data_IF_093643093404
#
_entry.id   IF_093643093404
#
_cell.length_a   1.000
_cell.length_b   1.000
_cell.length_c   1.000
_cell.angle_alpha   90.00
_cell.angle_beta   90.00
_cell.angle_gamma   90.00
#
_symmetry.space_group_name_H-M   'P 1'
#
loop_
_entity.id
_entity.type
_entity.pdbx_description
1 polymer ?
#
# COMPACT_ATOMS: atom_id res chain seq x y z
N UNK A 1 23.19 -28.73 1.23
CA UNK A 1 23.02 -28.25 2.69
C UNK A 1 21.82 -28.47 3.32
N UNK A 2 22.38 -29.32 4.54
CA UNK A 2 20.90 -30.01 5.91
C UNK A 2 20.68 -28.87 6.16
N UNK A 3 18.87 -29.27 6.54
CA UNK A 3 18.21 -28.36 7.20
C UNK A 3 18.55 -27.29 8.57
N UNK A 4 19.18 -28.85 9.43
CA UNK A 4 19.85 -28.20 10.89
C UNK A 4 20.71 -27.27 11.28
N UNK A 5 21.53 -26.88 9.73
CA UNK A 5 22.50 -26.02 9.38
C UNK A 5 21.77 -24.26 9.22
N UNK A 6 20.77 -24.58 9.49
CA UNK A 6 19.95 -22.98 9.40
C UNK A 6 20.00 -22.70 10.77
N UNK A 7 20.73 -21.50 11.07
CA UNK A 7 20.58 -21.31 12.96
C UNK A 7 18.85 -21.16 12.97
N UNK A 8 18.84 -21.38 13.91
CA UNK A 8 17.42 -21.90 15.10
C UNK A 8 16.27 -23.03 14.72
N UNK A 9 16.94 -23.75 13.35
CA UNK A 9 16.51 -24.67 12.99
C UNK A 9 16.77 -26.29 13.88
N UNK A 10 16.00 -26.47 14.67
CA UNK A 10 16.36 -27.31 15.82
C UNK A 10 16.15 -28.92 15.04
N UNK A 11 16.85 -30.03 15.03
CA UNK A 11 16.42 -31.30 14.52
C UNK A 11 15.27 -31.96 14.53
N UNK A 12 14.68 -31.64 15.75
CA UNK A 12 13.12 -32.16 15.97
C UNK A 12 12.30 -31.27 14.84
N UNK A 13 12.38 -30.16 14.46
CA UNK A 13 11.48 -29.73 13.40
C UNK A 13 12.02 -29.90 12.10
N UNK A 14 13.20 -30.20 11.69
CA UNK A 14 14.05 -30.80 10.76
C UNK A 14 12.90 -32.11 10.17
N UNK A 15 12.84 -33.02 10.99
CA UNK A 15 12.33 -34.22 11.18
C UNK A 15 11.39 -34.23 10.62
N UNK A 16 10.54 -33.11 11.10
CA UNK A 16 8.79 -32.87 10.80
C UNK A 16 8.61 -32.05 9.43
N UNK A 17 10.22 -31.61 8.62
CA UNK A 17 10.03 -31.05 7.20
C UNK A 17 10.49 -32.02 6.42
N UNK A 18 11.26 -33.23 6.62
CA UNK A 18 11.78 -34.07 6.10
C UNK A 18 10.58 -34.97 5.60
N UNK A 19 9.26 -35.45 6.40
CA UNK A 19 8.23 -36.04 7.11
C UNK A 19 7.12 -35.22 6.07
N UNK A 20 6.97 -33.94 6.09
CA UNK A 20 6.72 -33.08 4.71
C UNK A 20 7.26 -32.93 3.51
N UNK A 21 8.29 -33.56 3.31
CA UNK A 21 8.71 -33.25 1.80
C UNK A 21 9.97 -32.84 1.61
N UNK A 22 9.95 -31.85 2.24
CA UNK A 22 10.93 -30.54 2.53
C UNK A 22 12.28 -31.41 3.11
N UNK A 23 13.21 -31.93 2.35
CA UNK A 23 14.17 -32.86 2.59
C UNK A 23 15.69 -31.86 2.71
N UNK A 24 15.70 -31.12 1.55
CA UNK A 24 16.95 -30.13 1.94
C UNK A 24 16.63 -28.24 2.04
N UNK A 25 17.77 -28.02 2.34
CA UNK A 25 17.36 -26.03 2.45
C UNK A 25 16.68 -25.59 1.63
N UNK A 26 16.95 -25.86 0.13
CA UNK A 26 16.69 -25.52 -1.43
C UNK A 26 14.80 -25.58 -1.68
N UNK A 27 14.57 -26.87 -1.19
CA UNK A 27 13.34 -27.09 -0.53
C UNK A 27 12.73 -26.45 -0.02
N UNK A 28 12.85 -25.57 0.78
CA UNK A 28 12.44 -24.12 1.72
C UNK A 28 11.80 -22.86 0.12
N UNK A 29 13.20 -23.06 -0.55
CA UNK A 29 12.97 -21.32 -1.43
C UNK A 29 11.34 -21.73 -2.63
N UNK A 30 11.09 -23.10 -2.34
CA UNK A 30 10.16 -23.40 -3.66
C UNK A 30 8.42 -22.86 -2.58
N UNK A 31 8.60 -22.89 -1.29
CA UNK A 31 7.58 -23.06 -0.37
C UNK A 31 6.94 -21.51 -0.96
N UNK A 32 5.50 -21.17 -1.42
CA UNK A 32 4.44 -19.87 -1.03
C UNK A 32 4.54 -19.34 0.53
N UNK A 33 4.18 -18.20 0.75
CA UNK A 33 3.85 -18.19 2.20
C UNK A 33 2.60 -18.97 2.54
N UNK A 34 1.82 -19.61 1.73
CA UNK A 34 0.56 -20.40 2.29
C UNK A 34 1.18 -21.47 2.66
N UNK A 35 1.95 -22.29 1.85
CA UNK A 35 2.74 -23.26 2.07
C UNK A 35 3.19 -23.41 3.14
N UNK A 36 4.45 -22.04 3.53
CA UNK A 36 4.43 -21.72 4.70
C UNK A 36 3.74 -22.18 6.31
N UNK A 37 2.47 -21.17 6.14
CA UNK A 37 1.54 -21.05 6.83
C UNK A 37 1.25 -22.21 7.52
N UNK A 38 0.86 -23.37 6.27
CA UNK A 38 0.62 -24.91 6.80
C UNK A 38 1.29 -25.39 7.76
N UNK A 39 2.26 -25.66 6.64
CA UNK A 39 3.77 -26.33 7.24
C UNK A 39 3.89 -26.36 8.97
N UNK A 40 4.26 -24.48 8.81
CA UNK A 40 4.55 -24.19 10.40
C UNK A 40 3.17 -24.45 11.55
N UNK A 41 2.14 -24.55 11.02
CA UNK A 41 0.95 -24.85 11.86
C UNK A 41 1.14 -26.54 12.07
N UNK A 42 1.51 -27.17 11.08
CA UNK A 42 1.70 -28.78 10.88
C UNK A 42 2.85 -29.31 12.10
N UNK A 43 3.80 -28.41 12.24
CA UNK A 43 5.11 -28.85 12.62
C UNK A 43 5.03 -28.22 14.14
N UNK A 44 4.23 -27.43 14.55
CA UNK A 44 3.88 -26.86 15.26
C UNK A 44 5.04 -25.61 15.44
N UNK A 45 5.16 -24.66 14.93
CA UNK A 45 6.53 -23.81 15.26
C UNK A 45 5.10 -22.10 15.26
N UNK A 46 5.54 -21.17 15.05
CA UNK A 46 5.26 -19.68 14.87
C UNK A 46 5.27 -19.68 13.29
N UNK A 47 4.86 -18.83 12.41
CA UNK A 47 4.78 -18.63 11.22
C UNK A 47 5.83 -18.03 10.84
N UNK A 48 6.40 -17.34 11.29
CA UNK A 48 7.40 -16.14 11.37
C UNK A 48 8.39 -17.27 11.56
N UNK A 49 8.85 -18.34 12.44
CA UNK A 49 9.70 -18.63 12.34
C UNK A 49 10.33 -19.56 11.26
N UNK A 50 9.59 -20.04 10.83
CA UNK A 50 9.30 -20.93 8.87
C UNK A 50 9.99 -19.97 8.14
N UNK A 51 9.25 -18.68 8.26
CA UNK A 51 9.73 -17.73 7.55
C UNK A 51 10.91 -17.32 7.24
N UNK A 52 11.51 -16.80 8.69
CA UNK A 52 12.90 -17.16 8.73
C UNK A 52 13.99 -18.18 8.17
N UNK A 53 13.53 -19.66 8.42
CA UNK A 53 14.22 -20.43 8.07
C UNK A 53 14.18 -20.57 6.11
N UNK A 54 13.16 -20.09 5.38
CA UNK A 54 13.16 -19.48 3.91
C UNK A 54 14.13 -18.75 3.74
N UNK A 55 14.17 -17.39 4.66
CA UNK A 55 14.86 -16.03 4.32
C UNK A 55 16.18 -16.68 4.52
N UNK A 56 16.44 -17.26 5.62
CA UNK A 56 18.17 -17.63 5.26
C UNK A 56 18.32 -18.70 4.81
N UNK A 57 17.42 -19.75 4.35
CA UNK A 57 17.56 -20.74 2.74
C UNK A 57 18.05 -19.09 1.58
N UNK A 58 16.99 -18.45 1.37
CA UNK A 58 17.35 -17.48 0.38
C UNK A 58 18.83 -16.97 0.57
N UNK A 59 19.04 -16.00 1.61
CA UNK A 59 20.67 -15.68 1.48
C UNK A 59 21.55 -16.40 1.17
N UNK A 60 21.19 -17.76 2.02
CA UNK A 60 22.61 -18.95 1.35
C UNK A 60 22.89 -19.28 0.37
N UNK A 61 21.95 -18.40 -0.86
CA UNK A 61 21.89 -19.15 -2.14
C UNK A 61 23.17 -17.88 -2.96
N UNK A 62 24.07 -16.96 -2.18
CA UNK A 62 24.92 -16.07 -2.87
C UNK A 62 26.27 -16.92 -2.01
N UNK A 63 27.19 -16.79 -2.47
CA UNK A 63 28.48 -17.57 -2.93
C UNK A 63 29.37 -16.84 -1.12
N UNK A 64 29.86 -17.52 -0.56
CA UNK A 64 30.35 -16.99 1.20
C UNK A 64 29.42 -16.62 1.96
N UNK A 65 27.77 -16.74 1.55
CA UNK A 65 26.96 -16.33 2.67
C UNK A 65 26.26 -17.95 3.83
N UNK A 66 27.23 -17.76 4.36
CA UNK A 66 27.14 -18.66 5.78
C UNK A 66 26.28 -18.68 6.75
N UNK A 67 25.55 -19.56 7.47
CA UNK A 67 24.83 -19.76 8.19
C UNK A 67 24.53 -18.51 9.11
N UNK A 68 25.58 -18.26 9.67
CA UNK A 68 25.90 -17.31 10.73
C UNK A 68 25.85 -15.54 9.93
N UNK A 69 26.43 -15.82 8.67
CA UNK A 69 26.36 -14.74 8.32
C UNK A 69 24.82 -14.60 7.71
N UNK A 70 24.27 -15.75 7.18
CA UNK A 70 22.42 -15.42 6.80
C UNK A 70 21.50 -14.77 7.88
N UNK A 71 21.99 -15.05 9.14
CA UNK A 71 21.04 -14.89 9.94
C UNK A 71 21.48 -13.48 10.93
N UNK A 72 22.77 -13.27 10.81
CA UNK A 72 22.99 -11.72 11.32
C UNK A 72 22.91 -10.49 10.14
N UNK A 73 22.63 -10.78 8.98
CA UNK A 73 21.93 -10.13 7.74
C UNK A 73 20.39 -10.55 7.77
N UNK A 74 19.57 -10.99 8.21
CA UNK A 74 18.28 -10.95 8.46
C UNK A 74 18.07 -10.51 9.63
N UNK A 75 19.30 -10.31 11.08
CA UNK A 75 19.05 -9.34 11.91
C UNK A 75 18.90 -8.16 11.77
N UNK A 76 19.85 -7.47 10.76
CA UNK A 76 20.01 -5.90 10.65
C UNK A 76 18.74 -5.62 9.42
N UNK A 77 17.42 -6.64 8.88
CA UNK A 77 16.69 -6.62 8.50
C UNK A 77 17.21 -6.56 6.90
N UNK A 78 17.98 -7.66 6.67
CA UNK A 78 18.38 -8.11 5.23
C UNK A 78 17.73 -9.75 4.79
N UNK A 79 16.59 -9.94 4.77
CA UNK A 79 15.98 -10.65 4.80
C UNK A 79 16.02 -11.59 3.49
N UNK A 80 16.25 -11.37 2.42
CA UNK A 80 16.31 -12.11 0.95
C UNK A 80 17.28 -11.39 0.01
N UNK A 81 17.46 -12.24 -0.47
CA UNK A 81 18.16 -12.20 -2.00
C UNK A 81 17.95 -10.92 -3.19
N UNK A 82 16.71 -10.59 -3.01
CA UNK A 82 15.76 -9.39 -3.61
C UNK A 82 15.90 -8.00 -3.47
N UNK A 83 16.27 -8.18 -1.31
CA UNK A 83 16.31 -7.30 -1.21
C UNK A 83 17.64 -6.94 -1.07
N UNK A 84 18.57 -7.96 -0.75
CA UNK A 84 20.25 -7.37 -0.73
C UNK A 84 20.38 -6.56 -1.93
N UNK A 85 20.04 -6.48 -3.18
CA UNK A 85 20.07 -6.06 -4.19
C UNK A 85 20.54 -4.42 -4.15
N UNK A 86 19.64 -3.94 -3.25
CA UNK A 86 19.27 -2.58 -3.32
C UNK A 86 20.00 -2.08 -1.73
N UNK A 87 20.87 -2.71 -1.18
CA UNK A 87 21.32 -1.99 0.16
C UNK A 87 22.78 -1.27 -0.57
N UNK A 88 23.02 -0.48 0.44
CA UNK A 88 24.27 0.10 0.27
C UNK A 88 25.09 -0.84 1.07
N UNK A 89 26.58 -1.33 0.53
CA UNK A 89 27.37 -2.46 1.11
C UNK A 89 28.27 -1.15 2.64
N UNK A 90 28.34 -0.35 2.35
CA UNK A 90 28.85 0.79 3.47
C UNK A 90 27.97 0.65 4.71
N UNK A 91 27.16 1.09 4.29
CA UNK A 91 25.85 0.93 5.77
C UNK A 91 25.62 -0.30 5.93
N UNK A 92 25.75 -1.40 4.88
CA UNK A 92 25.46 -2.80 5.69
C UNK A 92 26.92 -3.79 6.90
N UNK A 93 28.02 -2.82 6.39
CA UNK A 93 29.30 -3.09 7.00
C UNK A 93 28.88 -2.67 8.60
N UNK A 94 28.57 -1.54 8.49
CA UNK A 94 28.39 -0.13 9.71
C UNK A 94 27.06 -1.04 10.49
N UNK A 95 26.05 -1.40 9.76
CA UNK A 95 25.08 -2.01 10.81
C UNK A 95 25.81 -3.65 11.07
N UNK A 96 26.01 -4.68 10.56
CA UNK A 96 26.78 -5.49 11.05
C UNK A 96 28.26 -5.56 12.60
N UNK A 97 29.05 -4.20 12.53
CA UNK A 97 29.69 -4.02 13.13
C UNK A 97 29.23 -3.51 14.46
N UNK A 98 28.00 -2.93 14.48
CA UNK A 98 27.31 -2.60 15.42
C UNK A 98 26.20 -4.34 16.38
N UNK A 99 25.65 -4.39 15.14
CA UNK A 99 25.06 -5.93 15.62
C UNK A 99 26.10 -7.04 16.16
N UNK A 100 27.45 -6.74 16.07
CA UNK A 100 28.48 -7.68 16.58
C UNK A 100 28.91 -7.14 18.05
N UNK A 101 28.94 -5.91 17.92
CA UNK A 101 29.24 -5.00 19.24
C UNK A 101 28.26 -5.32 20.33
N UNK A 102 27.19 -5.47 19.92
CA UNK A 102 25.99 -5.48 21.02
C UNK A 102 25.92 -7.20 21.34
N UNK A 103 25.85 -7.59 20.24
CA UNK A 103 25.57 -9.39 20.14
C UNK A 103 27.03 -10.28 19.64
N UNK A 104 27.58 -10.25 20.49
CA UNK A 104 29.40 -10.81 20.45
C UNK A 104 29.29 -12.26 19.27
N UNK A 105 28.25 -12.83 20.04
CA UNK A 105 28.12 -14.26 19.50
C UNK A 105 27.50 -14.65 18.02
N UNK A 106 26.79 -13.55 17.78
CA UNK A 106 25.87 -14.09 16.31
C UNK A 106 26.73 -13.89 15.33
N UNK A 107 28.31 -13.34 15.60
CA UNK A 107 28.84 -13.37 14.26
C UNK A 107 30.35 -13.62 14.64
N UNK A 108 31.32 -14.38 14.07
CA UNK A 108 32.64 -14.31 14.58
C UNK A 108 33.55 -13.52 13.72
N UNK A 109 33.65 -12.90 12.66
CA UNK A 109 34.05 -11.98 12.15
C UNK A 109 32.81 -11.06 11.06
N UNK A 110 33.48 -9.78 11.03
CA UNK A 110 32.40 -8.86 9.86
C UNK A 110 33.05 -8.82 9.01
N UNK A 111 31.95 -9.18 8.28
CA UNK A 111 32.56 -9.29 6.65
C UNK A 111 32.99 -7.96 6.38
N UNK A 112 33.70 -7.78 5.03
CA UNK A 112 34.88 -6.68 4.34
C UNK A 112 33.65 -6.21 4.13
N UNK A 113 34.02 -4.57 3.87
CA UNK A 113 33.21 -3.85 2.36
C UNK A 113 33.13 -4.56 0.95
N UNK A 114 34.12 -5.30 0.93
CA UNK A 114 34.36 -5.89 -0.95
C UNK A 114 33.72 -7.04 -0.61
N UNK A 115 33.90 -7.64 0.40
CA UNK A 115 32.64 -8.53 0.22
C UNK A 115 31.22 -8.85 0.19
N UNK A 116 30.60 -7.59 1.30
CA UNK A 116 29.21 -7.23 0.86
C UNK A 116 29.34 -6.37 -0.71
N UNK A 117 30.47 -6.14 -1.63
CA UNK A 117 30.14 -5.10 -2.86
C UNK A 117 29.66 -6.41 -3.66
N UNK A 118 30.21 -7.51 -3.01
CA UNK A 118 30.59 -9.13 -4.27
C UNK A 118 29.26 -9.75 -4.09
N UNK A 119 28.95 -9.77 -2.63
CA UNK A 119 27.45 -10.38 -2.51
C UNK A 119 26.13 -9.33 -3.15
N UNK A 120 26.34 -8.43 -3.34
CA UNK A 120 24.82 -7.33 -4.10
C UNK A 120 25.52 -7.82 -5.39
N UNK A 121 26.46 -8.17 -6.11
CA UNK A 121 26.83 -8.22 -7.53
C UNK A 121 26.20 -9.48 -7.78
N UNK A 122 26.15 -10.44 -6.76
CA UNK A 122 25.96 -12.16 -6.73
C UNK A 122 24.26 -11.83 -6.83
N UNK A 123 24.19 -11.32 -6.21
CA UNK A 123 22.21 -11.25 -5.40
C UNK A 123 21.24 -10.52 -7.13
N UNK A 124 22.53 -9.31 -7.60
CA UNK A 124 22.03 -9.04 -9.11
C UNK A 124 21.32 -9.97 -9.99
N UNK A 125 22.32 -11.04 -9.93
CA UNK A 125 22.68 -11.86 -10.96
C UNK A 125 21.39 -13.06 -10.42
N UNK A 126 21.01 -13.29 -9.39
CA UNK A 126 20.34 -14.60 -8.69
C UNK A 126 18.81 -13.94 -8.75
N UNK A 127 18.20 -12.85 -9.15
CA UNK A 127 17.53 -11.84 -9.54
C UNK A 127 16.84 -11.64 -10.85
N UNK A 128 17.60 -11.40 -11.62
CA UNK A 128 17.07 -10.96 -13.25
C UNK A 128 17.16 -9.52 -12.99
N UNK A 129 17.52 -8.92 -11.91
CA UNK A 129 17.26 -7.14 -12.24
C UNK A 129 18.50 -6.78 -12.78
N UNK A 130 18.60 -6.34 -14.26
CA UNK A 130 19.20 -5.73 -15.07
C UNK A 130 20.67 -5.20 -14.84
N UNK A 131 21.89 -5.23 -15.30
CA UNK A 131 23.00 -4.62 -14.89
C UNK A 131 22.56 -3.27 -15.26
N UNK A 132 22.65 -2.63 -14.17
CA UNK A 132 23.06 -0.86 -14.31
C UNK A 132 24.70 -0.87 -14.64
N UNK A 133 25.15 -0.15 -15.41
CA UNK A 133 26.30 -0.45 -16.23
C UNK A 133 27.78 0.33 -14.97
N UNK A 134 28.79 -0.20 -15.65
CA UNK A 134 29.86 -0.19 -14.68
C UNK A 134 30.05 0.95 -15.02
N UNK A 135 30.80 1.63 -13.58
CA UNK A 135 31.28 2.61 -13.83
C UNK A 135 32.66 2.90 -13.97
N UNK A 136 32.43 3.99 -15.36
CA UNK A 136 33.67 4.38 -15.78
C UNK A 136 34.04 5.40 -15.13
N UNK A 137 35.64 5.22 -14.84
CA UNK A 137 36.34 5.46 -13.85
C UNK A 137 36.31 7.26 -14.47
N UNK A 138 35.56 8.65 -14.41
CA UNK A 138 36.34 9.76 -14.52
C UNK A 138 37.11 10.40 -13.44
N UNK A 139 38.01 11.18 -14.17
CA UNK A 139 39.09 12.12 -12.85
C UNK A 139 38.42 12.88 -12.64
N UNK A 140 39.25 13.29 -11.36
CA UNK A 140 38.31 14.30 -10.63
C UNK A 140 38.39 15.91 -10.98
N UNK A 141 37.02 15.80 -11.65
CA UNK A 141 36.80 17.32 -11.52
C UNK A 141 36.48 18.38 -10.39
N UNK A 142 37.54 19.31 -10.34
CA UNK A 142 37.19 19.96 -9.12
C UNK A 142 36.13 20.32 -8.64
N UNK A 143 35.59 20.41 -7.24
CA UNK A 143 34.60 20.41 -7.08
C UNK A 143 34.32 22.35 -7.46
N UNK A 144 32.83 22.19 -8.30
CA UNK A 144 31.69 23.52 -8.12
C UNK A 144 30.68 23.06 -7.58
N UNK A 145 30.88 24.30 -6.60
CA UNK A 145 29.52 24.74 -5.57
C UNK A 145 28.34 23.78 -6.38
N UNK A 146 27.35 22.71 -5.80
CA UNK A 146 25.79 22.20 -6.14
C UNK A 146 24.89 23.80 -6.11
N UNK A 147 24.66 24.43 -7.27
CA UNK A 147 23.81 25.18 -7.27
C UNK A 147 22.88 24.40 -6.01
N UNK A 148 21.82 25.60 -5.45
CA UNK A 148 21.02 25.51 -4.34
C UNK A 148 20.00 24.33 -4.86
N UNK A 149 19.96 23.45 -4.29
CA UNK A 149 18.62 22.51 -4.72
C UNK A 149 17.29 23.30 -4.84
N UNK A 150 16.50 23.73 -5.44
CA UNK A 150 15.69 24.37 -6.18
C UNK A 150 14.58 23.58 -5.17
N UNK A 151 14.18 24.97 -4.27
CA UNK A 151 12.65 24.60 -3.63
C UNK A 151 11.71 23.93 -4.35
N UNK A 152 10.94 22.64 -4.35
CA UNK A 152 10.25 22.72 -5.00
C UNK A 152 9.34 23.92 -5.20
N UNK A 153 9.03 23.96 -7.05
CA UNK A 153 8.25 25.28 -6.80
C UNK A 153 6.95 25.31 -6.29
N UNK A 154 6.76 26.17 -4.94
CA UNK A 154 5.63 26.00 -4.37
C UNK A 154 4.28 26.66 -5.14
N UNK A 155 4.43 26.81 -6.92
CA UNK A 155 3.41 26.99 -7.92
C UNK A 155 2.74 25.93 -7.60
N UNK A 156 1.22 25.68 -7.38
CA UNK A 156 0.09 25.32 -7.70
C UNK A 156 0.42 24.98 -8.98
N UNK A 157 0.52 23.87 -9.93
CA UNK A 157 0.29 24.16 -11.29
C UNK A 157 -0.72 24.68 -11.94
N UNK A 158 -1.22 25.71 -12.79
CA UNK A 158 -1.90 25.87 -13.29
C UNK A 158 -2.17 24.65 -14.34
N UNK A 159 -2.98 24.15 -14.63
CA UNK A 159 -3.67 23.11 -15.52
C UNK A 159 -4.41 24.11 -16.50
N UNK A 160 -3.81 24.56 -17.43
CA UNK A 160 -4.25 25.10 -18.51
C UNK A 160 -5.41 24.05 -19.25
N UNK A 161 -6.36 24.31 -19.75
CA UNK A 161 -7.59 23.32 -20.38
C UNK A 161 -7.97 22.66 -19.41
N UNK A 162 -7.37 22.24 -18.51
CA UNK A 162 -8.55 20.93 -17.14
C UNK A 162 -9.69 20.73 -18.06
N UNK A 163 -10.20 19.63 -18.44
CA UNK A 163 -11.28 19.33 -19.03
C UNK A 163 -11.88 17.96 -18.35
N UNK A 164 -12.81 17.49 -17.27
CA UNK A 164 -13.05 16.17 -17.08
C UNK A 164 -13.56 15.59 -18.35
N UNK A 165 -12.83 14.19 -18.46
CA UNK A 165 -12.84 13.40 -19.55
C UNK A 165 -14.56 12.88 -20.05
N UNK A 166 -14.88 12.43 -20.75
CA UNK A 166 -16.32 12.31 -21.47
C UNK A 166 -16.11 10.84 -20.70
N UNK A 167 -17.56 10.80 -20.46
CA UNK A 167 -17.76 9.27 -19.55
C UNK A 167 -17.63 7.89 -20.59
N UNK A 168 -17.27 6.77 -20.11
CA UNK A 168 -18.21 5.61 -21.03
C UNK A 168 -18.85 5.01 -21.07
N UNK A 169 -19.57 6.08 -21.66
CA UNK A 169 -21.38 5.45 -21.35
C UNK A 169 -21.89 4.99 -22.75
N UNK A 170 -22.55 4.04 -22.32
CA UNK A 170 -23.23 3.17 -23.27
C UNK A 170 -24.81 2.81 -23.17
N UNK A 171 -25.73 2.23 -24.13
CA UNK A 171 -26.78 1.18 -23.56
C UNK A 171 -26.63 0.29 -23.13
N UNK A 172 -26.81 0.46 -21.68
CA UNK A 172 -26.27 -1.12 -20.79
C UNK A 172 -27.71 -2.20 -20.85
N UNK A 173 -29.00 -1.45 -21.12
CA UNK A 173 -30.20 -2.25 -21.10
C UNK A 173 -30.78 -2.83 -19.44
N UNK A 174 -31.26 -3.62 -19.36
CA UNK A 174 -31.62 -4.26 -17.94
C UNK A 174 -30.36 -4.57 -17.13
N UNK A 175 -29.19 -4.11 -17.27
CA UNK A 175 -27.87 -4.39 -16.61
C UNK A 175 -27.46 -3.12 -16.32
N UNK A 176 -28.30 -1.94 -16.34
CA UNK A 176 -27.29 -0.51 -16.34
C UNK A 176 -27.28 -0.47 -14.85
N UNK A 177 -27.07 1.12 -14.42
CA UNK A 177 -26.73 1.52 -12.80
C UNK A 177 -27.68 0.69 -11.82
N UNK A 178 -29.05 1.31 -12.21
CA UNK A 178 -30.15 0.78 -11.10
C UNK A 178 -29.84 -0.65 -10.71
N UNK A 179 -30.18 -1.34 -11.84
CA UNK A 179 -29.66 -3.28 -11.28
C UNK A 179 -28.12 -3.36 -10.80
N UNK A 180 -27.12 -2.48 -10.57
CA UNK A 180 -25.90 -2.72 -10.18
C UNK A 180 -26.06 -2.23 -8.50
N UNK A 181 -26.61 -0.66 -8.62
CA UNK A 181 -26.79 0.04 -7.05
C UNK A 181 -27.80 -0.68 -6.15
N UNK A 182 -28.60 -1.32 -6.64
CA UNK A 182 -29.58 -1.78 -5.89
C UNK A 182 -29.81 -2.98 -5.23
N UNK A 183 -28.60 -3.78 -5.46
CA UNK A 183 -27.97 -5.07 -5.04
C UNK A 183 -27.88 -4.94 -4.05
N UNK A 184 -27.80 -4.23 -3.08
CA UNK A 184 -26.98 -4.21 -1.25
C UNK A 184 -27.55 -2.74 -1.29
N UNK A 185 -28.20 -2.99 0.28
CA UNK A 185 -28.91 -1.87 0.80
C UNK A 185 -27.69 -1.25 1.13
N UNK A 186 -28.14 0.53 0.98
CA UNK A 186 -27.38 1.58 1.04
C UNK A 186 -26.93 1.84 2.96
N UNK A 187 -26.04 2.58 3.20
CA UNK A 187 -25.42 2.51 4.90
C UNK A 187 -24.70 3.41 4.69
N UNK A 188 -24.84 4.50 5.78
CA UNK A 188 -23.82 5.45 6.21
C UNK A 188 -22.34 4.47 6.71
N UNK A 189 -21.15 5.07 6.02
CA UNK A 189 -20.07 4.50 6.73
C UNK A 189 -19.40 4.97 7.11
N UNK A 190 -19.35 5.92 8.31
CA UNK A 190 -18.17 6.86 8.78
C UNK A 190 -16.76 6.63 9.41
N UNK A 191 -15.73 7.01 8.60
CA UNK A 191 -14.24 6.77 9.34
C UNK A 191 -14.03 7.39 10.44
N UNK A 192 -13.41 7.06 11.14
CA UNK A 192 -13.00 8.24 12.41
C UNK A 192 -11.55 7.92 12.62
N UNK A 193 -10.34 7.21 12.07
CA UNK A 193 -9.17 6.93 12.41
C UNK A 193 -8.46 8.51 11.94
N UNK A 194 -8.80 9.74 11.58
CA UNK A 194 -8.08 10.80 10.79
C UNK A 194 -8.46 11.46 12.47
N UNK A 195 -7.01 12.40 12.50
CA UNK A 195 -6.77 13.38 13.67
C UNK A 195 -6.75 14.36 13.21
N UNK A 196 -7.23 15.97 13.06
CA UNK A 196 -6.25 17.07 12.87
C UNK A 196 -5.31 17.58 13.43
N UNK A 197 -4.41 17.66 12.74
CA UNK A 197 -2.96 18.08 13.37
C UNK A 197 -2.63 19.68 13.34
N UNK A 198 -2.16 19.99 14.65
CA UNK A 198 -1.84 21.55 14.93
C UNK A 198 -1.65 21.95 16.57
N UNK A 199 -0.88 23.09 16.78
CA UNK A 199 -0.61 22.90 18.09
C UNK A 199 -1.84 22.84 19.07
N UNK A 200 -2.94 22.97 18.54
CA UNK A 200 -4.00 23.53 19.53
C UNK A 200 -5.11 22.67 19.26
N UNK A 201 -5.21 21.08 18.90
CA UNK A 201 -6.43 20.99 18.64
C UNK A 201 -5.45 19.24 18.03
N UNK A 202 -6.09 17.71 19.17
CA UNK A 202 -5.88 16.50 18.54
C UNK A 202 -7.45 15.74 18.71
N UNK A 203 -8.18 16.48 17.88
CA UNK A 203 -9.66 16.18 17.40
C UNK A 203 -9.54 15.01 15.94
N UNK A 204 -10.42 14.27 16.36
CA UNK A 204 -10.66 13.30 15.49
C UNK A 204 -11.59 13.67 14.67
N UNK A 205 -11.64 13.50 13.39
CA UNK A 205 -12.66 14.15 12.77
C UNK A 205 -13.62 12.48 11.61
N UNK A 206 -14.82 12.57 11.77
CA UNK A 206 -15.90 11.68 11.13
C UNK A 206 -15.87 12.24 9.80
N UNK A 207 -15.58 11.44 8.93
CA UNK A 207 -15.73 11.34 7.68
C UNK A 207 -16.39 10.13 7.36
N UNK A 208 -17.44 10.54 6.25
CA UNK A 208 -18.11 9.57 5.30
C UNK A 208 -17.31 9.09 4.30
N UNK A 209 -17.10 7.61 3.94
CA UNK A 209 -15.67 7.20 3.69
C UNK A 209 -16.07 7.62 2.04
N UNK A 210 -17.06 7.83 1.76
CA UNK A 210 -17.34 8.43 0.10
C UNK A 210 -16.42 9.77 -0.06
N UNK A 211 -16.55 10.30 0.72
CA UNK A 211 -15.43 11.50 0.45
C UNK A 211 -13.77 11.21 -0.15
N UNK A 212 -13.42 10.09 0.78
CA UNK A 212 -11.92 9.60 0.16
C UNK A 212 -11.79 9.26 -1.54
N UNK A 213 -13.06 8.99 -2.29
CA UNK A 213 -13.51 9.19 -3.42
C UNK A 213 -13.73 10.25 -4.45
N UNK A 214 -12.52 10.65 -4.65
CA UNK A 214 -12.30 12.42 -5.41
C UNK A 214 -12.74 12.03 -6.68
N UNK A 215 -13.55 12.85 -7.23
CA UNK A 215 -14.43 12.89 -8.47
C UNK A 215 -13.86 14.79 -8.91
N UNK A 216 -13.54 14.68 -10.52
CA UNK A 216 -13.52 15.72 -10.91
C UNK A 216 -12.15 16.76 -10.47
N UNK A 217 -10.86 16.01 -10.03
CA UNK A 217 -9.73 16.22 -9.02
C UNK A 217 -8.77 16.82 -10.40
N UNK A 218 -8.18 18.23 -10.52
CA UNK A 218 -7.80 18.30 -11.39
C UNK A 218 -6.12 17.69 -11.09
N UNK A 219 -5.50 17.32 -9.96
CA UNK A 219 -4.24 16.95 -9.91
C UNK A 219 -4.36 15.37 -10.45
N UNK A 220 -5.67 14.53 -9.95
CA UNK A 220 -5.52 13.24 -11.29
C UNK A 220 -6.27 13.05 -12.30
N UNK A 221 -6.57 14.13 -12.78
CA UNK A 221 -6.52 14.27 -14.78
C UNK A 221 -5.27 14.97 -15.02
N UNK A 222 -4.11 15.56 -14.35
CA UNK A 222 -2.86 16.01 -14.53
C UNK A 222 -2.00 14.48 -14.89
N UNK A 223 -2.32 13.52 -13.54
CA UNK A 223 -1.55 12.18 -13.77
C UNK A 223 -2.06 11.64 -14.71
N UNK A 224 -3.87 11.49 -14.98
CA UNK A 224 -3.76 10.27 -16.25
C UNK A 224 -3.39 11.05 -17.21
N UNK A 225 -3.35 12.30 -18.01
CA UNK A 225 -2.74 13.05 -19.05
C UNK A 225 -1.59 12.91 -19.24
N UNK A 226 -0.85 13.18 -18.72
CA UNK A 226 0.57 13.21 -18.58
C UNK A 226 1.26 12.06 -19.04
N UNK A 227 0.29 11.11 -18.11
CA UNK A 227 1.31 9.30 -17.66
C UNK A 227 -0.25 8.54 -19.20
N UNK A 228 -0.77 9.06 -19.60
CA UNK A 228 -1.25 8.64 -20.76
C UNK A 228 -1.63 7.39 -20.36
N UNK A 229 -2.83 7.46 -18.76
CA UNK A 229 -3.17 6.23 -18.43
C UNK A 229 -4.60 5.82 -19.04
N UNK A 230 -5.49 6.61 -19.55
CA UNK A 230 -6.86 7.05 -20.21
C UNK A 230 -6.81 6.21 -21.63
N UNK A 231 -7.54 4.60 -22.13
CA UNK A 231 -7.16 4.20 -22.81
C UNK A 231 -8.70 4.65 -23.93
N UNK A 232 -8.35 3.85 -25.29
CA UNK A 232 -9.69 3.57 -26.02
C UNK A 232 -11.01 2.92 -25.55
N UNK A 233 -10.75 1.98 -24.79
CA UNK A 233 -11.85 1.23 -24.03
C UNK A 233 -11.29 1.56 -22.15
N UNK A 234 -12.75 1.14 -21.64
CA UNK A 234 -12.76 1.25 -20.02
C UNK A 234 -11.78 0.08 -19.59
N UNK A 235 -11.54 -1.44 -20.15
CA UNK A 235 -11.18 -2.18 -19.71
C UNK A 235 -9.57 -1.76 -19.70
N UNK A 236 -8.95 -1.33 -20.67
CA UNK A 236 -7.98 -1.14 -21.50
C UNK A 236 -7.24 0.00 -20.32
N UNK A 237 -8.14 0.92 -20.32
CA UNK A 237 -7.87 2.46 -19.18
C UNK A 237 -7.75 1.54 -17.58
N UNK A 238 -8.91 0.74 -16.82
CA UNK A 238 -8.81 0.05 -15.84
C UNK A 238 -7.52 -0.83 -15.61
N UNK A 239 -6.99 -1.75 -16.30
CA UNK A 239 -6.13 -2.02 -16.23
C UNK A 239 -4.61 -1.30 -16.08
N UNK A 240 -4.49 -0.01 -17.32
CA UNK A 240 -3.21 1.11 -17.24
C UNK A 240 -2.87 1.37 -16.13
N UNK A 241 -4.52 2.20 -15.37
CA UNK A 241 -4.26 2.13 -13.90
C UNK A 241 -3.58 1.38 -12.96
N UNK A 242 -4.65 0.23 -12.95
CA UNK A 242 -3.90 -0.59 -12.29
C UNK A 242 -2.51 -1.25 -12.17
N UNK A 243 -1.87 -1.18 -13.24
CA UNK A 243 -0.73 -1.08 -13.74
C UNK A 243 0.00 -0.04 -12.71
N UNK A 244 -0.32 1.46 -13.28
CA UNK A 244 0.41 2.40 -13.15
C UNK A 244 0.18 2.41 -11.53
N UNK A 245 -0.58 2.00 -10.48
CA UNK A 245 -0.71 2.05 -9.21
C UNK A 245 0.52 1.45 -8.48
N UNK A 246 0.22 0.01 -8.93
CA UNK A 246 1.01 -1.17 -8.15
C UNK A 246 2.25 -1.20 -8.86
N UNK A 247 3.28 0.01 -9.53
CA UNK A 247 4.37 0.32 -10.12
C UNK A 247 4.73 1.26 -9.01
N UNK A 248 3.59 2.23 -8.92
CA UNK A 248 3.99 3.71 -8.36
C UNK A 248 4.29 3.48 -6.89
N UNK A 249 3.08 3.65 -6.04
CA UNK A 249 3.03 3.09 -4.58
C UNK A 249 3.82 2.35 -3.86
N UNK A 250 4.33 2.48 -2.50
CA UNK A 250 5.28 1.49 -1.89
C UNK A 250 4.45 1.36 -1.05
N UNK A 251 4.08 -0.12 -0.57
CA UNK A 251 3.60 -0.58 0.17
C UNK A 251 4.31 0.16 1.66
N UNK A 252 3.08 0.46 2.65
CA UNK A 252 4.02 1.37 3.66
C UNK A 252 2.55 1.12 5.09
N UNK A 253 3.02 0.73 5.97
CA UNK A 253 1.48 0.66 7.34
C UNK A 253 1.75 1.88 8.03
N UNK A 254 0.55 2.45 8.23
CA UNK A 254 0.30 3.59 8.59
C UNK A 254 1.11 3.92 10.03
N UNK A 255 1.00 3.03 10.93
CA UNK A 255 2.22 3.39 12.02
C UNK A 255 3.42 3.98 11.76
N UNK A 256 3.75 3.30 10.62
CA UNK A 256 5.37 3.95 10.17
C UNK A 256 5.27 5.16 9.26
N UNK A 257 3.73 5.27 8.80
CA UNK A 257 3.87 6.09 8.04
C UNK A 257 3.13 7.86 9.09
N UNK A 258 2.45 7.71 9.67
CA UNK A 258 1.83 8.57 10.04
C UNK A 258 1.54 8.60 11.37
N UNK A 259 2.34 7.84 12.09
CA UNK A 259 2.37 7.92 13.70
C UNK A 259 1.12 7.19 14.50
N UNK A 260 0.26 6.98 13.53
CA UNK A 260 -1.25 7.03 14.03
C UNK A 260 -1.87 5.84 13.26
N UNK A 261 -2.37 4.42 14.06
CA UNK A 261 -2.78 3.24 13.58
C UNK A 261 -3.42 3.19 12.06
N UNK A 262 -4.23 4.00 12.02
CA UNK A 262 -5.06 3.83 10.63
C UNK A 262 -5.43 5.40 10.04
N UNK A 263 -4.97 5.79 9.39
CA UNK A 263 -4.38 6.86 8.52
C UNK A 263 -4.88 6.83 7.04
N UNK A 264 -6.25 6.69 6.59
CA UNK A 264 -6.61 6.87 5.17
C UNK A 264 -6.39 8.06 4.33
N UNK A 265 -5.07 7.76 3.05
CA UNK A 265 -4.97 9.15 2.68
C UNK A 265 -5.95 9.42 1.44
N UNK A 266 -5.87 10.63 0.93
CA UNK A 266 -6.58 10.95 -0.08
C UNK A 266 -5.70 10.65 -1.27
N UNK A 267 -6.66 10.29 -2.69
CA UNK A 267 -5.61 10.27 -3.82
C UNK A 267 -4.68 11.13 -4.06
N UNK A 268 -4.65 12.81 -3.59
CA UNK A 268 -3.67 13.42 -3.89
C UNK A 268 -2.70 13.46 -2.93
N UNK A 269 -3.06 12.85 -1.42
CA UNK A 269 -1.84 13.11 -0.66
C UNK A 269 -1.38 11.34 -1.10
N UNK A 270 -1.40 10.05 -1.27
CA UNK A 270 -1.06 9.06 -1.59
C UNK A 270 0.26 9.92 -3.14
N UNK A 271 -0.39 10.48 -3.96
CA UNK A 271 0.42 10.52 -5.37
C UNK A 271 1.44 11.35 -4.79
N UNK A 272 1.68 12.92 -3.65
CA UNK A 272 2.41 13.17 -3.50
C UNK A 272 3.71 12.57 -2.59
N UNK A 273 2.80 11.53 -1.61
CA UNK A 273 3.79 10.83 -0.42
C UNK A 273 4.35 9.53 -1.35
N UNK A 274 3.74 8.92 -2.66
CA UNK A 274 4.07 7.84 -3.39
C UNK A 274 3.93 6.60 -1.83
N UNK A 275 3.73 6.74 -0.88
CA UNK A 275 3.41 5.39 -0.29
C UNK A 275 1.61 5.83 0.03
N UNK A 276 1.40 4.21 0.31
CA UNK A 276 0.30 3.55 1.11
C UNK A 276 0.12 2.62 1.41
N UNK A 277 -1.05 2.07 2.15
CA UNK A 277 -1.18 1.15 2.46
C UNK A 277 -2.71 0.12 1.89
N UNK A 278 -3.44 -0.77 1.88
CA UNK A 278 -4.59 -1.73 1.22
C UNK A 278 -5.51 -0.59 0.68
N UNK A 279 -5.87 0.29 1.80
CA UNK A 279 -7.43 1.13 1.38
C UNK A 279 -6.67 2.52 0.38
N UNK A 280 -5.67 2.81 0.68
CA UNK A 280 -5.23 4.29 0.02
C UNK A 280 -4.72 4.03 -1.37
N UNK A 281 -4.06 2.74 -2.10
CA UNK A 281 -4.26 2.45 -3.12
C UNK A 281 -5.45 2.10 -4.21
N UNK A 282 -6.46 1.20 -2.96
CA UNK A 282 -7.67 0.72 -3.58
C UNK A 282 -8.69 2.54 -3.99
N UNK A 283 -8.41 3.67 -2.66
CA UNK A 283 -8.81 4.75 -3.08
C UNK A 283 -8.30 5.27 -4.22
N UNK A 284 -7.13 5.01 -4.27
CA UNK A 284 -6.25 5.70 -5.57
C UNK A 284 -6.79 5.33 -7.01
N UNK A 285 -6.60 3.94 -6.77
CA UNK A 285 -7.34 3.35 -7.94
C UNK A 285 -8.67 3.92 -8.43
N UNK A 286 -9.61 3.24 -7.42
CA UNK A 286 -10.95 3.90 -7.68
C UNK A 286 -11.12 5.68 -8.23
N UNK A 287 -10.40 6.44 -7.73
CA UNK A 287 -10.79 7.59 -7.79
C UNK A 287 -9.70 8.16 -9.22
N UNK A 288 -9.01 7.50 -9.70
CA UNK A 288 -8.35 7.11 -11.29
C UNK A 288 -9.22 7.04 -12.18
N UNK A 289 -10.26 5.88 -11.66
CA UNK A 289 -10.81 5.03 -12.78
C UNK A 289 -12.46 6.45 -12.87
N UNK A 290 -12.79 6.70 -12.12
CA UNK A 290 -13.82 7.49 -12.10
C UNK A 290 -13.47 8.99 -12.68
N UNK A 291 -12.11 9.07 -12.25
CA UNK A 291 -11.35 11.13 -13.46
C UNK A 291 -11.27 10.71 -14.41
N UNK A 292 -10.90 8.88 -14.79
CA UNK A 292 -10.55 8.61 -16.63
C UNK A 292 -12.28 8.45 -17.32
N UNK A 293 -13.18 8.82 -16.20
CA UNK A 293 -14.25 9.00 -17.29
C UNK A 293 -15.22 7.41 -17.07
N UNK A 294 -14.58 6.61 -16.18
CA UNK A 294 -15.57 5.01 -15.60
C UNK A 294 -16.67 5.76 -14.91
N UNK A 295 -17.66 5.26 -15.09
CA UNK A 295 -18.83 5.42 -14.28
C UNK A 295 -18.94 5.28 -12.81
N UNK A 296 -19.02 6.24 -11.80
CA UNK A 296 -19.27 6.44 -10.51
C UNK A 296 -19.74 4.61 -10.05
N UNK A 297 -21.02 3.73 -10.56
CA UNK A 297 -21.68 2.46 -10.50
C UNK A 297 -20.84 1.40 -10.94
N UNK A 298 -19.89 1.77 -11.89
CA UNK A 298 -18.83 0.60 -12.22
C UNK A 298 -18.14 0.43 -11.56
N UNK A 299 -17.48 1.15 -9.99
CA UNK A 299 -16.50 1.49 -9.15
C UNK A 299 -16.57 1.25 -7.71
N UNK A 300 -15.96 0.08 -7.41
CA UNK A 300 -16.23 0.40 -5.38
C UNK A 300 -15.00 0.07 -5.32
N UNK A 301 -14.67 0.97 -3.48
CA UNK A 301 -13.97 -0.05 -2.82
C UNK A 301 -13.96 -0.95 -1.84
N UNK A 302 -13.92 -2.07 -1.88
CA UNK A 302 -14.34 -2.91 -0.99
C UNK A 302 -13.43 -3.17 0.79
N UNK A 303 -13.84 -2.77 1.67
CA UNK A 303 -13.33 -3.58 2.63
C UNK A 303 -14.13 -4.82 3.31
N UNK A 304 -13.16 -5.91 3.39
CA UNK A 304 -13.03 -7.15 3.62
C UNK A 304 -12.60 -8.13 4.10
N UNK A 305 -12.40 -9.30 4.65
CA UNK A 305 -11.99 -10.27 4.88
C UNK A 305 -10.95 -11.20 2.87
N UNK A 306 -9.69 -11.38 3.07
CA UNK A 306 -9.29 -12.15 2.21
C UNK A 306 -8.25 -13.42 3.13
N UNK A 307 -7.64 -14.90 2.76
CA UNK A 307 -7.06 -15.34 2.78
C UNK A 307 -6.08 -14.82 3.74
N UNK A 308 -5.32 -14.60 4.58
CA UNK A 308 -4.60 -14.46 5.59
C UNK A 308 -3.16 -14.11 5.34
N UNK A 309 -2.30 -13.23 5.31
CA UNK A 309 -1.29 -12.74 4.39
C UNK A 309 -0.42 -12.57 5.42
N UNK A 310 1.20 -12.30 5.62
CA UNK A 310 1.76 -11.68 6.63
C UNK A 310 2.04 -10.13 6.48
N UNK A 311 1.96 -9.80 5.35
CA UNK A 311 2.13 -8.00 5.06
C UNK A 311 0.86 -7.48 4.68
N UNK A 312 -0.08 -7.87 3.83
CA UNK A 312 -1.28 -6.82 3.53
C UNK A 312 -2.61 -7.69 3.81
N UNK A 313 -2.99 -8.62 4.80
CA UNK A 313 -3.68 -9.11 5.19
C UNK A 313 -3.63 -9.92 6.66
N UNK A 314 -2.70 -9.39 7.58
CA UNK A 314 -2.31 -10.01 8.89
C UNK A 314 -3.26 -10.06 9.57
N UNK A 315 -3.06 -11.85 10.03
CA UNK A 315 -4.27 -12.44 10.96
C UNK A 315 -3.56 -13.91 11.45
N UNK A 316 -4.07 -14.03 13.07
CA UNK A 316 -3.93 -14.92 13.68
C UNK A 316 -4.43 -16.12 12.93
N UNK A 317 -5.94 -15.96 12.20
CA UNK A 317 -6.82 -16.49 11.77
C UNK A 317 -6.67 -17.41 10.35
N UNK A 318 -7.46 -17.89 9.52
CA UNK A 318 -7.17 -18.10 8.42
C UNK A 318 -7.61 -16.53 7.29
N UNK A 319 -8.19 -15.62 7.77
CA UNK A 319 -8.65 -14.35 6.81
C UNK A 319 -8.17 -13.47 7.78
N UNK A 320 -7.96 -12.47 6.65
CA UNK A 320 -7.52 -11.13 7.45
C UNK A 320 -8.03 -10.08 6.71
N UNK A 321 -8.32 -8.58 7.19
CA UNK A 321 -8.71 -7.71 6.90
C UNK A 321 -7.96 -6.98 6.03
N UNK A 322 -8.78 -6.69 4.96
CA UNK A 322 -7.78 -6.01 3.24
C UNK A 322 -8.75 -4.60 2.58
N UNK A 323 -8.60 -4.33 2.10
CA UNK A 323 -9.25 -3.41 0.98
C UNK A 323 -8.68 -3.30 0.08
N UNK A 324 -9.49 -3.23 -1.01
CA UNK A 324 -9.07 -3.54 -2.45
C UNK A 324 -10.03 -2.68 -3.60
N UNK A 325 -9.49 -2.11 -4.56
CA UNK A 325 -10.89 -1.99 -5.79
C UNK A 325 -11.51 -2.75 -6.42
N UNK A 326 -12.75 -2.87 -6.33
CA UNK A 326 -13.53 -3.83 -7.79
C UNK A 326 -13.97 -2.58 -8.95
N UNK A 327 -13.97 -3.38 -10.40
CA UNK A 327 -14.33 -2.67 -11.22
C UNK A 327 -15.44 -3.36 -12.17
N UNK A 328 -16.56 -3.14 -12.49
CA UNK A 328 -17.91 -4.08 -13.14
C UNK A 328 -16.96 -3.83 -14.96
N UNK A 329 -16.21 -4.65 -15.07
CA UNK A 329 -15.77 -5.00 -16.67
C UNK A 329 -16.92 -5.78 -17.06
N UNK A 330 -15.94 -4.84 -18.44
CA UNK A 330 -17.35 -5.38 -20.09
C UNK A 330 -16.92 -7.01 -20.53
N UNK A 331 -17.66 -7.31 -20.14
CA UNK A 331 -17.46 -9.24 -20.45
C UNK A 331 -18.46 -9.42 -21.57
N UNK A 332 -18.26 -9.63 -22.57
CA UNK A 332 -18.88 -9.47 -23.53
C UNK A 332 -19.85 -11.10 -23.91
N UNK A 333 -18.68 -11.44 -23.46
CA UNK A 333 -19.07 -13.58 -23.35
C UNK A 333 -19.92 -13.60 -21.96
N UNK A 334 -20.41 -12.72 -21.13
CA UNK A 334 -21.34 -12.95 -19.85
C UNK A 334 -23.07 -12.70 -20.30
N UNK A 335 -23.58 -13.27 -19.76
CA UNK A 335 -24.76 -13.07 -19.77
C UNK A 335 -25.31 -11.45 -19.58
N UNK A 336 -24.58 -11.08 -18.32
CA UNK A 336 -25.12 -9.75 -18.31
C UNK A 336 -24.13 -8.80 -18.72
N UNK A 337 -23.38 -9.01 -19.99
CA UNK A 337 -22.48 -8.27 -20.16
C UNK A 337 -21.43 -7.49 -20.08
N UNK A 338 -21.33 -7.52 -18.40
CA UNK A 338 -20.36 -6.95 -17.30
C UNK A 338 -20.40 -7.78 -15.93
N UNK A 339 -19.20 -7.72 -15.24
CA UNK A 339 -19.28 -8.72 -14.48
C UNK A 339 -18.12 -8.29 -13.32
N UNK A 340 -18.27 -8.32 -11.83
CA UNK A 340 -17.08 -7.43 -11.19
C UNK A 340 -15.88 -7.86 -10.95
N UNK A 341 -14.58 -7.48 -11.72
CA UNK A 341 -13.14 -8.25 -11.45
C UNK A 341 -12.77 -7.27 -10.30
N UNK A 342 -11.23 -7.99 -9.42
CA UNK A 342 -10.67 -7.26 -8.54
C UNK A 342 -9.69 -6.93 -9.12
N UNK A 343 -9.36 -5.27 -8.71
CA UNK A 343 -8.22 -4.47 -9.12
C UNK A 343 -7.41 -4.44 -8.08
N UNK A 344 -6.46 -5.36 -7.12
CA UNK A 344 -6.15 -5.09 -5.82
C UNK A 344 -4.48 -4.55 -6.53
N UNK A 345 -3.80 -3.76 -5.69
CA UNK A 345 -2.93 -3.17 -5.69
C UNK A 345 -1.39 -3.64 -5.25
N UNK A 346 -1.71 -4.27 -3.91
CA UNK A 346 -0.48 -4.74 -2.98
C UNK A 346 -0.63 -6.11 -2.69
N UNK A 347 -1.99 -6.72 -2.49
CA UNK A 347 -2.49 -8.07 -2.29
C UNK A 347 -2.31 -9.00 -3.58
N UNK A 348 -2.81 -9.30 -4.42
CA UNK A 348 -2.86 -10.47 -5.63
C UNK A 348 -3.20 -9.04 -6.47
N UNK A 349 -1.90 -8.61 -7.02
CA UNK A 349 -2.15 -7.59 -7.77
C UNK A 349 -2.41 -7.50 -9.70
N UNK A 350 -1.93 -8.76 -9.86
CA UNK A 350 -2.18 -9.71 -10.94
C UNK A 350 -2.33 -8.43 -12.02
N UNK A 351 -1.01 -7.22 -12.33
CA UNK A 351 -0.90 -6.41 -13.13
C UNK A 351 -0.90 -7.16 -14.94
N UNK A 352 -0.17 -8.20 -15.31
CA UNK A 352 -0.04 -8.67 -16.57
C UNK A 352 -1.41 -9.27 -16.98
N UNK A 353 -2.48 -9.93 -15.94
CA UNK A 353 -3.69 -10.50 -16.28
C UNK A 353 -4.66 -9.35 -17.33
N UNK A 354 -4.75 -9.57 -18.45
CA UNK A 354 -5.78 -8.92 -18.87
C UNK A 354 -7.50 -8.81 -18.53
N UNK A 355 -7.58 -7.74 -18.52
CA UNK A 355 -9.32 -7.14 -17.59
C UNK A 355 -10.51 -8.61 -17.70
N UNK A 356 -10.21 -8.78 -19.20
CA UNK A 356 -11.28 -10.02 -19.66
C UNK A 356 -11.06 -11.53 -19.37
N UNK A 357 -9.77 -11.03 -18.66
CA UNK A 357 -9.44 -12.66 -18.22
C UNK A 357 -9.33 -12.73 -16.82
N UNK A 358 -9.77 -11.51 -15.65
CA UNK A 358 -9.20 -11.72 -14.66
C UNK A 358 -10.26 -13.00 -13.65
N UNK A 359 -10.04 -13.67 -12.93
CA UNK A 359 -10.93 -13.90 -12.23
C UNK A 359 -11.80 -13.18 -11.99
N UNK A 360 -13.59 -13.59 -11.32
CA UNK A 360 -14.70 -13.08 -10.99
C UNK A 360 -14.33 -12.84 -9.87
N UNK A 361 -15.15 -11.34 -9.05
CA UNK A 361 -14.83 -11.46 -7.48
C UNK A 361 -15.95 -11.94 -6.81
N UNK A 362 -17.17 -12.45 -7.23
CA UNK A 362 -18.32 -13.07 -6.89
C UNK A 362 -17.99 -14.69 -6.74
N UNK A 363 -16.60 -14.86 -7.47
CA UNK A 363 -15.93 -15.95 -7.07
C UNK A 363 -14.90 -16.27 -6.53
N UNK A 364 -14.74 -15.42 -5.36
CA UNK A 364 -13.99 -14.87 -4.39
C UNK A 364 -12.56 -14.35 -5.03
N UNK A 365 -12.45 -13.82 -6.37
CA UNK A 365 -11.00 -13.70 -7.16
C UNK A 365 -10.14 -15.00 -7.56
N UNK A 366 -9.16 -14.32 -7.52
CA UNK A 366 -8.08 -15.66 -7.68
C UNK A 366 -7.96 -16.57 -6.60
N UNK A 367 -7.94 -17.19 -6.66
CA UNK A 367 -7.91 -18.80 -6.21
C UNK A 367 -8.90 -18.93 -4.95
N UNK A 368 -10.00 -18.22 -5.13
CA UNK A 368 -10.90 -17.80 -4.10
C UNK A 368 -10.23 -17.36 -2.87
N UNK A 369 -9.73 -16.15 -2.67
CA UNK A 369 -8.76 -15.11 -1.75
C UNK A 369 -9.20 -14.36 -1.54
N UNK A 370 -10.71 -13.74 -2.06
CA UNK A 370 -11.60 -12.68 -1.49
C UNK A 370 -13.12 -13.24 -0.80
N UNK A 371 -13.20 -12.77 0.61
CA UNK A 371 -13.96 -13.18 1.44
C UNK A 371 -15.21 -13.10 1.78
N UNK A 372 -14.99 -12.62 2.97
CA UNK A 372 -16.71 -11.92 3.81
C UNK A 372 -16.58 -10.18 3.48
N UNK A 373 -17.04 -9.74 2.26
CA UNK A 373 -17.37 -8.21 2.56
C UNK A 373 -17.99 -7.53 3.60
N UNK A 374 -17.39 -6.52 4.53
CA UNK A 374 -17.95 -5.92 5.26
C UNK A 374 -18.59 -4.75 4.95
N UNK A 375 -18.46 -3.98 4.18
CA UNK A 375 -18.29 -2.82 3.20
C UNK A 375 -18.15 -2.48 1.89
N UNK A 376 -18.92 -2.37 1.06
CA UNK A 376 -18.28 -1.43 -0.35
C UNK A 376 -18.78 0.27 -0.19
N UNK A 377 -18.22 0.95 -1.00
CA UNK A 377 -18.10 2.61 -1.26
C UNK A 377 -17.45 2.95 -2.62
N UNK A 378 -18.27 3.71 -3.04
CA UNK A 378 -17.63 4.85 -4.63
C UNK A 378 -17.91 6.21 -3.98
N UNK A 379 -17.72 7.03 -5.13
CA UNK A 379 -18.31 8.88 -4.76
C UNK A 379 -19.55 9.27 -4.10
N UNK A 380 -20.54 8.00 -4.68
CA UNK A 380 -21.96 8.66 -4.24
C UNK A 380 -22.15 7.82 -3.53
N UNK A 381 -22.36 6.24 -3.45
CA UNK A 381 -22.95 5.50 -2.62
C UNK A 381 -22.17 4.51 -1.81
N UNK A 382 -22.43 4.24 -0.65
CA UNK A 382 -22.33 3.17 0.55
C UNK A 382 -22.74 2.28 1.12
N UNK A 383 -22.37 0.78 0.99
CA UNK A 383 -23.59 -0.48 1.04
C UNK A 383 -23.10 -1.20 2.16
N UNK A 384 -23.71 -1.37 3.21
CA UNK A 384 -23.48 -2.53 4.07
C UNK A 384 -25.02 -2.64 4.67
N UNK A 385 -25.19 -3.78 5.62
CA UNK A 385 -26.12 -4.73 6.00
C UNK A 385 -26.66 -3.71 7.22
N UNK A 386 -25.65 -3.12 7.82
CA UNK A 386 -25.84 -2.12 8.75
C UNK A 386 -25.13 -0.63 8.45
N UNK A 387 -25.38 0.48 9.52
CA UNK A 387 -24.53 1.57 9.30
C UNK A 387 -23.43 1.39 10.47
N UNK A 388 -22.51 1.71 10.66
CA UNK A 388 -20.90 1.52 11.67
C UNK A 388 -20.11 2.26 11.14
N UNK A 389 -19.29 2.65 12.49
CA UNK A 389 -17.85 3.35 12.15
C UNK A 389 -16.36 2.54 11.81
N UNK A 390 -16.15 2.97 11.19
CA UNK A 390 -14.40 2.32 10.62
C UNK A 390 -13.32 3.13 11.83
N UNK A 391 -13.20 2.42 12.99
CA UNK A 391 -12.07 3.09 14.07
C UNK A 391 -11.26 2.31 13.92
N UNK A 392 -10.19 2.82 14.25
CA UNK A 392 -8.58 2.19 14.57
C UNK A 392 -8.47 1.21 15.67
N UNK A 393 -7.89 0.29 15.82
CA UNK A 393 -7.00 -0.65 16.56
C UNK A 393 -6.62 0.47 17.08
N UNK A 394 -7.13 0.58 18.88
CA UNK A 394 -6.24 0.65 19.54
C UNK A 394 -6.01 2.75 19.38
N UNK A 395 -6.95 3.28 19.49
CA UNK A 395 -6.25 4.92 20.29
C UNK A 395 -7.34 5.11 21.80
N UNK A 396 -6.95 3.83 22.97
CA UNK A 396 -7.83 4.69 24.23
C UNK A 396 -6.16 4.82 24.47
N UNK A 397 -6.49 6.36 24.30
CA UNK A 397 -5.50 6.90 25.43
C UNK A 397 -5.68 8.66 25.12
N UNK A 398 -6.22 9.18 24.40
CA UNK A 398 -6.68 11.09 24.95
C UNK A 398 -8.03 11.54 24.39
N UNK A 399 -8.54 11.89 25.50
CA UNK A 399 -9.62 12.39 25.45
C UNK A 399 -9.77 14.13 26.25
N UNK A 400 -9.61 15.14 25.10
CA UNK A 400 -9.82 16.67 25.77
C UNK A 400 -11.13 16.90 26.86
N UNK A 401 -10.89 17.10 27.97
CA UNK A 401 -12.32 17.40 28.45
C UNK A 401 -13.29 18.55 27.47
N UNK A 402 -14.40 18.48 27.68
CA UNK A 402 -15.25 19.49 26.99
C UNK A 402 -15.22 21.18 27.53
N UNK A 403 -14.58 21.25 28.51
CA UNK A 403 -15.02 22.50 29.16
C UNK A 403 -13.66 23.51 28.45
N UNK A 404 -12.71 22.68 27.65
CA UNK A 404 -12.08 23.46 27.14
C UNK A 404 -12.33 23.95 25.39
N UNK A 405 -13.48 23.33 25.13
CA UNK A 405 -14.06 23.52 23.74
C UNK A 405 -14.88 24.98 22.98
N UNK A 406 -15.68 25.01 24.45
CA UNK A 406 -16.35 26.24 24.29
C UNK A 406 -15.77 27.56 24.18
N UNK A 407 -14.55 27.68 25.14
CA UNK A 407 -13.77 29.07 24.65
C UNK A 407 -13.48 29.43 23.42
N UNK A 408 -12.81 28.61 23.03
CA UNK A 408 -12.29 28.98 21.36
C UNK A 408 -13.64 29.30 20.70
N UNK A 409 -14.46 28.83 20.52
CA UNK A 409 -15.55 29.07 19.46
C UNK A 409 -16.14 30.28 19.99
N UNK A 410 -16.19 30.70 20.88
CA UNK A 410 -16.47 32.64 21.20
C UNK A 410 -15.56 32.73 20.30
N UNK A 411 -13.93 32.84 20.27
CA UNK A 411 -12.82 33.56 19.92
C UNK A 411 -12.63 33.46 18.59
N UNK A 412 -13.23 32.24 17.95
CA UNK A 412 -13.33 31.92 16.57
C UNK A 412 -14.56 32.83 15.56
N UNK A 413 -15.89 32.92 16.64
CA UNK A 413 -17.02 34.01 16.35
C UNK A 413 -16.85 35.18 16.26
N UNK A 414 -15.79 35.69 17.22
CA UNK A 414 -15.20 37.08 16.99
C UNK A 414 -14.37 37.27 15.99
N UNK A 415 -13.59 36.65 15.80
CA UNK A 415 -12.49 36.62 14.08
C UNK A 415 -13.55 36.99 13.07
N UNK A 416 -14.25 36.03 12.91
CA UNK A 416 -15.48 35.86 11.72
C UNK A 416 -16.17 37.22 11.50
N UNK A 417 -16.27 37.70 13.02
CA UNK A 417 -17.41 39.34 12.88
C UNK A 417 -16.36 40.27 12.73
N UNK A 418 -15.35 40.13 13.22
CA UNK A 418 -14.39 41.53 12.77
C UNK A 418 -14.10 41.23 11.45
N UNK A 419 -13.66 40.80 10.55
CA UNK A 419 -13.63 40.49 9.24
C UNK A 419 -14.58 40.95 8.16
N UNK A 420 -16.06 40.71 8.76
CA UNK A 420 -16.81 41.01 8.08
C UNK A 420 -17.46 42.49 8.53
N UNK A 421 -17.16 42.70 10.15
CA UNK A 421 -17.64 44.25 10.04
C UNK A 421 -16.71 45.09 9.54
N UNK A 422 -15.47 44.79 9.42
CA UNK A 422 -14.19 45.74 8.82
C UNK A 422 -14.51 46.06 7.88
N UNK A 423 -14.91 44.87 6.47
CA UNK A 423 -15.35 45.16 5.14
C UNK A 423 -16.81 45.70 5.39
N UNK A 424 -17.69 45.64 6.28
CA UNK A 424 -18.95 46.45 6.12
C UNK A 424 -18.36 48.21 6.27
N UNK A 425 -17.74 48.02 7.58
CA UNK A 425 -17.08 50.08 8.00
C UNK A 425 -16.39 50.52 6.55
N UNK A 426 -15.53 49.52 5.96
CA UNK A 426 -14.60 50.41 4.27
C UNK A 426 -16.15 50.33 3.71
N UNK A 427 -17.06 49.37 3.02
CA UNK A 427 -17.85 50.23 2.40
C UNK A 427 -18.39 51.05 2.55
N UNK A 428 -18.72 51.86 4.02
CA UNK A 428 -19.49 52.56 4.42
C UNK A 428 -18.62 54.20 4.53
N UNK A 429 -17.23 53.78 4.57
CA UNK A 429 -16.26 54.59 4.35
C UNK A 429 -16.88 55.84 5.68
N UNK A 430 -16.47 54.95 7.01
CA UNK A 430 -16.36 55.23 8.08
C UNK A 430 -15.00 54.63 8.77
N UNK A 431 -13.91 55.78 9.23
CA UNK A 431 -13.12 55.19 9.79
C UNK A 431 -12.40 54.67 11.07
N UNK A 432 -12.32 53.70 12.01
CA UNK A 432 -12.18 53.70 12.82
C UNK A 432 -10.77 53.64 13.81
N UNK A 433 -10.71 54.56 14.91
CA UNK A 433 -9.22 54.89 15.56
C UNK A 433 -8.93 53.29 15.98
#
# INVERSE_FOLDING_TARGET
MKLTEIIGLEAKHAKLLEKAGIKEVKDLLSLSYYQIKQLARSIGVAVKTLDTWQEHADLMRIDGVTPKIANALNLIGMDSVKEFVYRNAKNAVEKLKLLKKDNPTVLTKVPTLKVLENWIVEAKKLTDVPKGGEKVKKKPVPKEKQPPRETPDSTIPIVPNYKPFEQFEKDYGKYGPDYWNDKWDTAPIIYTGRALRGASYNKQIDVDVKAFIKKNDAILWHVLTQLNLRKDTPNDTALSIQNFVCNFLKYKYDDIASECPEFWLFPFEAIQSEIGDCEDGAILIASLLINAGIPSWRVKVCAAQVMADPIFAPSDTELGGHAYCIYLADRPDSERKLEWVILDWCYLQDPEILITEKPLARNGGTEGAYREIWFTFNDIHSWAQSSFEVGSRISKNRTTQKDEVLAPLEDILKSLANDTIEKLFEKLNIDIE
#
